data_IF_079300076990
#
_entry.id   IF_079300076990
#
_cell.length_a   1.000
_cell.length_b   1.000
_cell.length_c   1.000
_cell.angle_alpha   90.00
_cell.angle_beta   90.00
_cell.angle_gamma   90.00
#
_symmetry.space_group_name_H-M   'P 1'
#
loop_
_entity.id
_entity.type
_entity.pdbx_description
1 polymer ?
#
# COMPACT_ATOMS: atom_id res chain seq x y z
N UNK A 1 -15.65 -23.91 -10.67
CA UNK A 1 -14.23 -23.68 -9.32
C UNK A 1 -14.00 -22.32 -10.65
N UNK A 2 -13.40 -21.29 -9.15
CA UNK A 2 -13.00 -20.29 -9.06
C UNK A 2 -10.92 -20.47 -9.28
N UNK A 3 -10.89 -19.62 -10.13
CA UNK A 3 -9.42 -19.20 -10.81
C UNK A 3 -8.97 -17.72 -10.00
N UNK A 4 -7.92 -17.81 -9.26
CA UNK A 4 -7.85 -16.19 -9.02
C UNK A 4 -6.98 -16.29 -10.21
N UNK A 5 -6.10 -14.66 -10.57
CA UNK A 5 -6.16 -14.15 -11.88
C UNK A 5 -5.19 -12.79 -11.33
N UNK A 6 -3.68 -13.32 -11.52
CA UNK A 6 -2.62 -11.77 -11.30
C UNK A 6 -2.38 -11.39 -12.45
N UNK A 7 -2.65 -9.88 -12.54
CA UNK A 7 -2.03 -9.20 -13.42
C UNK A 7 -1.06 -8.54 -12.03
N UNK A 8 -0.01 -8.73 -12.60
CA UNK A 8 1.37 -8.43 -12.98
C UNK A 8 1.90 -6.85 -13.90
N UNK A 9 1.11 -5.79 -13.24
CA UNK A 9 1.21 -4.79 -14.41
C UNK A 9 2.78 -4.23 -13.98
N UNK A 10 3.65 -4.96 -14.98
CA UNK A 10 4.95 -4.05 -14.87
C UNK A 10 4.94 -2.39 -15.09
N UNK A 11 5.36 -1.83 -13.61
CA UNK A 11 5.55 -0.68 -13.91
C UNK A 11 7.01 -0.27 -14.53
N UNK A 12 6.80 0.18 -16.01
CA UNK A 12 7.70 0.86 -16.35
C UNK A 12 8.54 2.06 -15.39
N UNK A 13 9.80 1.93 -15.19
CA UNK A 13 10.75 2.44 -14.56
C UNK A 13 10.85 3.99 -15.53
N UNK A 14 10.27 4.65 -14.87
CA UNK A 14 9.88 6.25 -15.32
C UNK A 14 11.18 7.40 -14.44
N UNK A 15 12.18 7.10 -15.38
CA UNK A 15 13.27 7.74 -14.87
C UNK A 15 12.95 9.38 -14.79
N UNK A 16 12.47 10.19 -13.36
CA UNK A 16 12.82 11.47 -13.52
C UNK A 16 13.72 12.01 -13.23
N UNK A 17 14.84 11.97 -14.30
CA UNK A 17 16.21 12.93 -14.01
C UNK A 17 15.93 14.50 -13.37
N UNK A 18 15.98 15.02 -12.12
CA UNK A 18 15.69 15.97 -11.67
C UNK A 18 17.49 16.48 -11.58
N UNK A 19 18.03 17.37 -12.46
CA UNK A 19 19.13 17.95 -11.97
C UNK A 19 18.77 19.13 -11.45
N UNK A 20 19.04 18.86 -10.20
CA UNK A 20 18.52 19.76 -8.99
C UNK A 20 20.41 20.33 -8.35
N UNK A 21 21.24 21.38 -8.99
CA UNK A 21 22.41 22.20 -8.69
C UNK A 21 22.37 22.43 -7.39
N UNK A 22 23.66 22.06 -6.39
CA UNK A 22 23.28 21.97 -5.22
C UNK A 22 23.55 22.98 -4.39
N UNK A 23 22.52 23.55 -2.95
CA UNK A 23 22.96 24.23 -2.36
C UNK A 23 23.46 23.68 -1.09
N UNK A 24 24.77 23.97 -0.58
CA UNK A 24 25.40 23.40 0.13
C UNK A 24 24.47 23.10 2.01
N UNK A 25 24.80 22.66 2.54
CA UNK A 25 24.43 22.23 3.85
C UNK A 25 25.55 22.56 4.98
N UNK A 26 25.35 24.02 6.00
CA UNK A 26 26.40 24.12 6.93
C UNK A 26 25.16 24.00 8.26
N UNK A 27 26.44 23.44 9.35
CA UNK A 27 25.39 23.41 10.84
C UNK A 27 25.49 24.08 12.26
N UNK A 28 24.03 24.75 12.45
CA UNK A 28 24.65 24.52 13.74
C UNK A 28 25.55 25.92 14.89
N UNK A 29 24.03 26.62 15.75
CA UNK A 29 24.30 27.01 16.68
C UNK A 29 24.48 28.61 17.07
N UNK A 30 23.72 28.96 17.83
CA UNK A 30 23.93 30.63 18.71
C UNK A 30 24.50 31.65 17.90
N UNK A 31 23.46 32.87 18.36
CA UNK A 31 23.51 33.65 19.43
C UNK A 31 22.12 35.15 19.72
N UNK A 32 21.63 34.42 21.10
CA UNK A 32 20.89 36.06 21.15
C UNK A 32 21.63 36.78 21.91
N UNK A 33 21.86 37.68 21.38
CA UNK A 33 21.84 39.25 22.49
C UNK A 33 22.24 40.36 21.38
N UNK A 34 21.34 41.57 21.73
CA UNK A 34 21.58 42.72 21.35
C UNK A 34 21.78 42.82 20.33
N UNK A 35 20.56 43.98 19.47
CA UNK A 35 20.64 45.49 19.23
C UNK A 35 19.47 45.64 18.93
N UNK A 36 18.69 46.62 19.25
CA UNK A 36 17.62 47.39 18.28
C UNK A 36 18.07 48.16 17.07
N UNK A 37 17.89 47.71 16.47
CA UNK A 37 17.65 48.56 14.80
C UNK A 37 16.26 48.19 14.32
N UNK A 38 15.50 49.21 14.61
CA UNK A 38 14.17 49.72 13.51
C UNK A 38 14.08 49.69 12.17
N UNK A 39 14.64 48.16 11.69
CA UNK A 39 14.56 47.66 10.64
C UNK A 39 13.10 48.07 10.19
N UNK A 40 12.90 48.80 9.28
CA UNK A 40 11.48 48.48 8.84
C UNK A 40 10.53 47.08 7.95
N UNK A 41 9.95 46.35 8.31
CA UNK A 41 9.60 45.43 8.15
C UNK A 41 9.68 44.80 7.05
N UNK A 42 10.96 44.27 6.66
CA UNK A 42 11.52 43.73 5.68
C UNK A 42 10.96 42.96 4.66
N UNK A 43 10.31 42.79 3.55
CA UNK A 43 9.71 41.77 3.19
C UNK A 43 9.99 40.46 2.88
N UNK A 44 9.28 39.80 4.14
CA UNK A 44 9.59 38.34 4.44
C UNK A 44 9.49 37.62 3.28
N UNK A 45 10.61 37.08 2.68
CA UNK A 45 9.67 36.33 1.14
C UNK A 45 9.19 35.74 1.22
N UNK A 46 7.58 35.49 0.67
CA UNK A 46 6.68 34.64 0.63
C UNK A 46 7.27 33.34 0.75
N UNK A 47 7.61 32.52 1.58
CA UNK A 47 7.37 31.35 2.02
C UNK A 47 6.46 29.99 1.47
N UNK A 48 7.08 29.48 0.32
CA UNK A 48 6.38 28.52 -0.27
C UNK A 48 5.50 27.53 0.73
N UNK A 49 4.22 27.13 0.62
CA UNK A 49 3.99 26.13 1.41
C UNK A 49 4.33 25.01 1.15
N UNK A 50 4.66 23.80 1.85
CA UNK A 50 5.35 22.40 1.40
C UNK A 50 4.27 21.47 2.42
N UNK A 51 3.91 20.78 1.23
CA UNK A 51 3.29 19.74 1.60
C UNK A 51 3.35 18.52 1.71
N UNK A 52 3.83 17.58 3.18
CA UNK A 52 3.96 16.48 2.52
C UNK A 52 2.93 15.54 3.21
N UNK A 53 2.51 14.64 2.87
CA UNK A 53 1.19 13.33 2.78
C UNK A 53 2.06 11.90 3.25
N UNK A 54 1.17 11.70 4.27
CA UNK A 54 1.73 10.07 3.99
C UNK A 54 0.09 9.39 3.73
N UNK A 55 1.25 8.62 2.33
CA UNK A 55 -0.52 8.04 2.18
C UNK A 55 -1.02 7.08 3.27
N UNK A 56 -2.62 7.18 3.48
CA UNK A 56 -3.12 6.77 4.58
C UNK A 56 -2.67 5.22 4.76
N UNK A 57 -2.36 5.24 5.52
CA UNK A 57 -1.85 3.59 6.13
C UNK A 57 -2.68 2.44 6.12
N UNK A 58 -3.73 2.94 6.68
CA UNK A 58 -5.30 2.27 6.25
C UNK A 58 -6.19 3.09 5.36
N UNK A 59 -6.91 3.14 4.21
CA UNK A 59 -8.16 3.26 4.88
C UNK A 59 -9.33 2.06 3.08
N UNK A 60 -9.09 0.89 2.88
CA UNK A 60 -10.40 0.70 2.15
C UNK A 60 -11.60 -0.56 2.80
N UNK A 61 -11.29 -0.71 3.78
CA UNK A 61 -12.03 -1.29 4.36
C UNK A 61 -12.76 -1.05 5.79
N UNK A 62 -12.72 0.17 5.70
CA UNK A 62 -13.50 0.98 6.80
C UNK A 62 -14.12 2.41 6.00
N UNK A 63 -15.45 2.66 7.03
CA UNK A 63 -15.77 3.70 6.71
C UNK A 63 -15.70 5.19 6.10
N UNK A 64 -14.08 5.18 6.81
CA UNK A 64 -13.81 6.61 6.77
C UNK A 64 -12.00 6.36 6.44
N UNK A 65 -11.75 7.32 5.43
CA UNK A 65 -10.32 7.71 5.04
C UNK A 65 -9.64 8.51 5.99
N UNK A 66 -8.58 7.69 6.94
CA UNK A 66 -7.80 9.33 7.17
C UNK A 66 -6.48 9.88 6.39
N UNK A 67 -6.40 10.93 6.27
CA UNK A 67 -5.32 11.14 5.49
C UNK A 67 -4.84 12.06 6.84
N UNK A 68 -3.50 11.79 7.19
CA UNK A 68 -2.78 12.46 7.61
C UNK A 68 -0.99 13.06 7.20
N UNK A 69 -0.48 14.31 7.76
CA UNK A 69 0.56 14.80 7.08
C UNK A 69 1.20 16.09 7.97
N UNK A 70 2.23 16.81 7.09
CA UNK A 70 2.78 17.24 8.32
C UNK A 70 3.03 18.85 6.71
N UNK A 71 2.40 20.11 7.13
CA UNK A 71 2.63 21.50 6.55
C UNK A 71 3.36 22.26 6.87
N UNK A 72 3.94 23.18 6.23
CA UNK A 72 4.55 24.09 6.37
C UNK A 72 4.45 25.60 5.63
N UNK A 73 4.54 27.06 5.73
CA UNK A 73 4.00 27.00 7.53
C UNK A 73 2.84 26.33 8.12
N UNK A 74 2.58 26.07 9.33
CA UNK A 74 1.93 25.01 9.86
C UNK A 74 0.30 25.56 10.28
N UNK A 75 0.76 26.69 10.93
CA UNK A 75 -1.08 27.35 12.18
C UNK A 75 -1.37 28.18 11.06
N UNK A 76 -2.74 27.94 11.03
CA UNK A 76 -3.77 28.95 10.49
C UNK A 76 -3.83 28.18 8.36
N UNK A 77 -3.81 27.27 8.34
CA UNK A 77 -3.40 26.63 6.95
C UNK A 77 -4.57 25.24 6.73
N UNK A 78 -5.28 25.78 5.42
CA UNK A 78 -6.48 25.09 5.46
C UNK A 78 -5.55 23.45 4.38
N UNK A 79 -5.95 22.35 5.00
CA UNK A 79 -5.68 21.61 4.15
C UNK A 79 -7.00 20.48 3.95
N UNK A 80 -6.96 20.53 2.42
CA UNK A 80 -8.22 19.89 1.34
C UNK A 80 -8.18 18.72 1.05
N UNK A 81 -9.25 17.47 1.27
CA UNK A 81 -8.87 16.68 0.20
C UNK A 81 -9.59 16.56 -0.86
N UNK A 82 -9.14 16.35 -1.85
CA UNK A 82 -9.82 16.98 -3.61
C UNK A 82 -9.67 15.34 -3.64
N UNK A 83 -11.12 15.08 -4.03
CA UNK A 83 -11.22 13.74 -4.94
C UNK A 83 -11.88 14.16 -6.44
N UNK A 84 -11.14 12.89 -7.69
CA UNK A 84 -10.85 13.35 -8.89
C UNK A 84 -12.67 12.43 -9.35
N UNK A 85 -13.31 13.65 -9.70
CA UNK A 85 -14.57 13.17 -10.45
C UNK A 85 -14.70 13.12 -11.85
N UNK A 86 -14.61 11.93 -12.98
CA UNK A 86 -14.50 12.66 -14.25
C UNK A 86 -13.07 13.19 -14.36
N UNK A 87 -13.10 14.33 -14.71
CA UNK A 87 -11.96 15.37 -15.55
C UNK A 87 -11.16 16.44 -14.26
N UNK A 88 -12.37 16.42 -13.31
CA UNK A 88 -12.60 17.28 -12.34
C UNK A 88 -11.89 16.62 -11.11
N UNK A 89 -11.08 17.79 -10.02
CA UNK A 89 -11.35 17.62 -8.66
C UNK A 89 -11.98 18.03 -7.77
N UNK A 90 -12.97 17.55 -7.24
CA UNK A 90 -13.73 18.68 -6.12
C UNK A 90 -12.96 18.44 -5.00
N UNK A 91 -13.37 19.60 -4.20
CA UNK A 91 -12.95 19.45 -2.60
C UNK A 91 -14.29 18.23 -1.73
N UNK A 92 -14.15 17.08 -1.43
CA UNK A 92 -15.04 16.04 -0.27
C UNK A 92 -14.51 16.55 0.85
N UNK A 93 -13.40 17.23 1.63
CA UNK A 93 -13.37 17.27 2.93
C UNK A 93 -12.36 18.62 3.31
N UNK A 94 -12.34 19.08 4.08
CA UNK A 94 -11.10 19.73 4.20
C UNK A 94 -11.00 20.02 6.15
N UNK A 95 -9.32 20.19 6.47
CA UNK A 95 -9.44 20.52 8.11
C UNK A 95 -8.08 21.65 7.88
N UNK A 96 -8.43 22.79 9.33
CA UNK A 96 -7.44 23.17 9.74
C UNK A 96 -6.40 23.33 10.56
N UNK A 97 -5.28 23.81 10.47
CA UNK A 97 -4.17 22.94 10.87
C UNK A 97 -3.51 23.85 11.97
N UNK A 98 -3.61 23.19 13.30
CA UNK A 98 -3.73 23.65 14.38
C UNK A 98 -2.29 23.25 15.18
N UNK A 99 -1.29 22.37 14.13
CA UNK A 99 0.06 22.47 14.42
C UNK A 99 0.63 22.06 13.44
N UNK A 100 1.87 21.81 13.48
CA UNK A 100 2.60 21.38 11.99
C UNK A 100 2.20 19.80 11.63
N UNK A 101 1.08 19.31 12.30
CA UNK A 101 0.61 18.31 11.71
C UNK A 101 -0.78 18.45 11.60
N UNK A 102 -1.11 17.62 10.22
CA UNK A 102 -2.85 17.45 10.13
C UNK A 102 -3.60 15.99 9.94
N UNK A 103 -4.48 15.81 9.91
CA UNK A 103 -5.15 14.78 9.98
C UNK A 103 -7.07 15.33 8.99
N UNK A 104 -7.21 14.62 8.17
CA UNK A 104 -8.36 14.73 7.36
C UNK A 104 -9.61 13.64 6.98
N UNK A 105 -11.17 13.27 7.39
CA UNK A 105 -11.19 12.13 7.32
C UNK A 105 -12.61 12.11 6.51
N UNK A 106 -12.52 11.48 4.81
CA UNK A 106 -13.08 11.47 4.22
C UNK A 106 -14.09 10.08 4.37
N UNK A 107 -14.99 10.32 4.58
CA UNK A 107 -16.31 9.49 4.25
C UNK A 107 -16.39 8.40 2.85
N UNK A 108 -15.67 7.43 2.69
CA UNK A 108 -15.29 6.18 2.14
C UNK A 108 -16.76 6.33 0.95
N UNK A 109 -16.82 6.26 -0.28
CA UNK A 109 -17.77 5.78 -1.40
C UNK A 109 -17.40 4.66 -1.83
N UNK A 110 -17.98 3.51 -2.34
CA UNK A 110 -17.13 2.50 -2.96
C UNK A 110 -16.83 2.87 -4.20
N UNK A 111 -15.81 1.69 -4.89
CA UNK A 111 -15.54 2.20 -6.16
C UNK A 111 -14.09 2.59 -6.23
N UNK A 112 -13.22 2.40 -7.25
CA UNK A 112 -11.76 3.51 -7.60
C UNK A 112 -12.00 4.51 -7.61
N UNK A 113 -10.94 5.29 -6.40
CA UNK A 113 -11.36 6.81 -5.78
C UNK A 113 -10.15 7.45 -6.45
N UNK A 114 -9.76 8.17 -6.51
CA UNK A 114 -8.14 9.28 -6.93
C UNK A 114 -8.43 10.23 -6.36
N UNK A 115 -7.62 10.53 -5.31
CA UNK A 115 -7.26 11.54 -4.27
C UNK A 115 -6.20 12.34 -4.17
N UNK A 116 -6.31 13.91 -3.71
CA UNK A 116 -4.97 14.35 -3.83
C UNK A 116 -5.26 15.11 -2.07
N UNK A 117 -4.15 15.94 -1.72
CA UNK A 117 -4.31 17.20 -0.67
C UNK A 117 -3.97 18.20 -1.26
N UNK A 118 -4.56 19.24 -1.20
CA UNK A 118 -4.44 20.97 -1.58
C UNK A 118 -4.16 21.89 -0.13
N UNK A 119 -2.87 22.01 0.17
CA UNK A 119 -3.14 23.22 0.26
C UNK A 119 -3.22 24.68 -0.10
N UNK A 120 -4.08 25.69 0.31
CA UNK A 120 -4.91 26.85 0.13
C UNK A 120 -3.58 27.47 -0.42
N UNK A 121 -3.90 29.01 -1.02
CA UNK A 121 -2.69 29.51 -1.23
C UNK A 121 -2.36 30.96 -0.31
N UNK A 122 -1.15 30.67 0.46
CA UNK A 122 -0.50 31.53 1.10
C UNK A 122 -0.11 33.06 0.65
N UNK A 123 -0.68 34.27 -0.65
CA UNK A 123 -0.47 35.26 -1.29
C UNK A 123 0.36 34.32 -3.25
N UNK A 124 1.24 33.79 -2.79
CA UNK A 124 1.30 33.26 -4.16
C UNK A 124 1.55 31.82 -4.52
N UNK A 125 1.54 30.77 -3.44
CA UNK A 125 1.74 29.44 -4.12
C UNK A 125 0.70 28.76 -3.48
N UNK A 126 0.15 27.39 -3.85
CA UNK A 126 -0.81 26.15 -3.69
C UNK A 126 0.70 24.94 -3.71
N UNK A 127 0.47 24.25 -2.90
CA UNK A 127 1.23 22.51 -2.59
C UNK A 127 -0.07 21.63 -2.91
N UNK A 128 0.31 20.64 -3.99
CA UNK A 128 -0.24 19.60 -3.97
C UNK A 128 0.30 18.25 -3.82
N UNK A 129 -0.48 17.24 -3.61
CA UNK A 129 0.71 16.18 -2.92
C UNK A 129 0.45 15.35 -4.64
N UNK A 130 1.24 14.62 -4.84
CA UNK A 130 0.90 13.56 -5.73
C UNK A 130 -0.66 12.62 -6.04
N UNK A 131 -1.16 12.16 -7.03
CA UNK A 131 -2.30 11.45 -6.82
C UNK A 131 -1.76 10.17 -6.26
N UNK A 132 -2.67 9.89 -5.52
CA UNK A 132 -3.33 8.58 -5.17
C UNK A 132 -4.28 8.04 -5.33
N UNK A 133 -4.38 6.61 -5.98
CA UNK A 133 -5.44 5.75 -6.57
C UNK A 133 -5.89 4.66 -5.88
N UNK A 134 -6.62 4.05 -5.48
CA UNK A 134 -7.23 3.57 -4.65
C UNK A 134 -8.86 2.53 -4.68
N UNK A 135 -8.90 1.56 -4.15
CA UNK A 135 -10.39 0.78 -4.28
C UNK A 135 -10.80 1.08 -3.18
N UNK A 136 -12.08 1.44 -3.03
CA UNK A 136 -13.35 1.61 -2.07
C UNK A 136 -13.83 0.61 -1.65
N UNK A 137 -14.06 -0.14 -0.41
CA UNK A 137 -15.52 -0.75 -0.33
C UNK A 137 -16.49 -0.22 0.70
N UNK A 138 -17.77 -0.49 0.39
CA UNK A 138 -18.68 -0.22 1.16
C UNK A 138 -18.51 -1.07 3.18
N UNK A 139 -17.98 -0.51 4.01
CA UNK A 139 -17.20 -0.74 4.95
C UNK A 139 -18.56 -0.99 6.17
N UNK A 140 -19.44 -0.21 5.97
CA UNK A 140 -20.78 -0.18 6.70
C UNK A 140 -21.87 -2.06 6.02
N UNK A 141 -21.54 -2.09 4.98
CA UNK A 141 -21.92 -2.86 4.48
C UNK A 141 -21.52 -4.65 4.71
N UNK A 142 -20.27 -4.66 4.44
CA UNK A 142 -19.35 -5.74 4.39
C UNK A 142 -18.21 -5.38 6.12
N UNK A 143 -19.04 -4.96 6.86
CA UNK A 143 -18.25 -4.83 8.23
C UNK A 143 -17.67 -6.10 9.31
N UNK A 144 -18.83 -7.11 8.64
CA UNK A 144 -18.92 -8.18 9.24
C UNK A 144 -17.87 -9.36 8.63
N UNK A 145 -17.91 -9.22 7.50
CA UNK A 145 -16.91 -9.59 6.36
C UNK A 145 -15.56 -9.69 6.57
N UNK A 146 -15.27 -8.60 6.19
CA UNK A 146 -14.48 -8.33 6.39
C UNK A 146 -13.56 -8.23 7.99
N UNK A 147 -14.02 -8.16 9.24
CA UNK A 147 -13.64 -8.06 10.30
C UNK A 147 -13.20 -9.84 10.48
N UNK A 148 -14.00 -10.84 9.65
CA UNK A 148 -14.11 -12.25 9.82
C UNK A 148 -13.11 -12.52 8.86
N UNK A 149 -12.62 -11.69 7.74
CA UNK A 149 -11.27 -12.36 6.50
C UNK A 149 -10.12 -11.95 7.36
N UNK A 150 -10.21 -10.37 7.99
CA UNK A 150 -9.51 -10.08 9.10
C UNK A 150 -8.80 -10.75 10.09
N UNK A 151 -9.88 -11.64 10.70
CA UNK A 151 -9.47 -12.62 11.96
C UNK A 151 -8.97 -13.89 11.49
N UNK A 152 -9.02 -14.55 10.12
CA UNK A 152 -8.18 -15.29 9.94
C UNK A 152 -6.76 -15.02 9.50
N UNK A 153 -6.32 -13.90 9.05
CA UNK A 153 -5.12 -13.62 8.54
C UNK A 153 -4.68 -12.73 10.13
N UNK A 154 -4.59 -12.26 10.29
CA UNK A 154 -4.47 -11.27 11.75
C UNK A 154 -3.11 -11.40 12.31
N UNK A 155 -2.22 -12.52 12.13
CA UNK A 155 -0.95 -13.30 12.73
C UNK A 155 -0.16 -12.82 11.12
N UNK A 156 -0.45 -12.54 10.10
CA UNK A 156 0.41 -12.77 8.83
C UNK A 156 0.44 -10.87 7.75
N UNK A 157 -1.17 -10.80 7.72
CA UNK A 157 -1.40 -9.46 6.90
C UNK A 157 -2.34 -8.82 8.06
N UNK A 158 -2.05 -8.10 9.06
CA UNK A 158 -2.85 -7.60 10.33
C UNK A 158 -3.06 -6.12 9.99
N UNK A 159 -2.40 -5.66 8.72
CA UNK A 159 -2.81 -4.41 7.91
C UNK A 159 -3.07 -4.06 6.90
N UNK A 160 -3.10 -4.87 6.12
CA UNK A 160 -3.53 -4.90 4.60
C UNK A 160 -4.78 -4.61 4.24
N UNK A 161 -5.23 -3.77 3.58
CA UNK A 161 -6.50 -3.27 3.44
C UNK A 161 -7.08 -4.28 2.78
N UNK A 162 -8.32 -4.73 3.02
CA UNK A 162 -9.39 -5.79 2.61
C UNK A 162 -10.25 -4.55 1.94
N UNK A 163 -10.84 -5.27 0.53
CA UNK A 163 -11.76 -4.58 -0.57
C UNK A 163 -12.78 -5.74 -1.15
N UNK A 164 -13.75 -5.68 -0.97
CA UNK A 164 -14.81 -6.42 -1.45
C UNK A 164 -15.95 -5.87 -2.79
N UNK A 165 -15.94 -7.04 -3.48
CA UNK A 165 -16.62 -7.05 -4.75
C UNK A 165 -15.91 -5.79 -6.23
N UNK A 166 -14.76 -5.67 -5.94
CA UNK A 166 -14.45 -4.78 -6.95
C UNK A 166 -14.37 -5.34 -8.30
N UNK A 167 -14.11 -4.50 -9.48
CA UNK A 167 -13.78 -5.49 -10.84
C UNK A 167 -13.07 -6.36 -11.19
N UNK A 168 -11.87 -6.39 -10.34
CA UNK A 168 -10.79 -7.67 -10.32
C UNK A 168 -11.20 -8.91 -9.69
N UNK A 169 -12.89 -9.09 -8.64
CA UNK A 169 -13.20 -10.13 -8.52
C UNK A 169 -14.42 -10.57 -8.84
N UNK A 170 -14.57 -11.63 -9.60
CA UNK A 170 -16.03 -11.62 -10.35
C UNK A 170 -16.48 -13.08 -10.29
N UNK A 171 -16.96 -13.70 -11.06
CA UNK A 171 -17.97 -15.53 -10.91
C UNK A 171 -16.29 -16.38 -11.12
N UNK A 172 -15.39 -16.14 -11.94
CA UNK A 172 -14.50 -16.68 -12.01
C UNK A 172 -13.19 -16.26 -10.87
N UNK A 173 -12.99 -15.01 -10.20
CA UNK A 173 -11.71 -14.56 -9.26
C UNK A 173 -12.68 -14.46 -8.18
N UNK A 174 -12.41 -15.43 -6.77
CA UNK A 174 -12.95 -14.93 -5.65
C UNK A 174 -12.24 -14.08 -4.58
N UNK A 175 -10.68 -14.18 -4.80
CA UNK A 175 -9.52 -13.21 -4.35
C UNK A 175 -8.95 -12.77 -5.12
N UNK A 176 -8.19 -11.65 -5.23
CA UNK A 176 -6.85 -11.27 -5.65
C UNK A 176 -6.22 -10.14 -4.68
N UNK A 177 -4.69 -10.76 -4.72
CA UNK A 177 -3.40 -9.81 -4.25
C UNK A 177 -3.52 -8.95 -5.03
N UNK A 178 -3.23 -7.80 -4.74
CA UNK A 178 -2.61 -6.43 -5.65
C UNK A 178 -1.45 -5.48 -5.15
N UNK A 179 -0.66 -5.39 -5.72
CA UNK A 179 0.45 -4.86 -5.50
C UNK A 179 1.04 -3.42 -6.27
N UNK A 180 1.49 -2.61 -5.21
CA UNK A 180 2.10 -1.52 -6.36
C UNK A 180 3.27 -1.29 -5.65
N UNK A 181 4.69 -0.95 -6.16
CA UNK A 181 5.79 -0.80 -5.58
C UNK A 181 6.43 0.88 -6.40
N UNK A 182 7.20 1.57 -5.68
CA UNK A 182 8.04 2.38 -6.37
C UNK A 182 9.18 2.51 -5.64
N UNK A 183 10.35 3.46 -6.44
CA UNK A 183 11.24 3.87 -6.06
C UNK A 183 12.21 5.14 -6.22
N UNK A 184 12.44 5.26 -5.35
CA UNK A 184 13.07 6.44 -5.08
C UNK A 184 15.04 6.49 -4.98
N UNK A 185 15.74 7.21 -5.83
CA UNK A 185 17.40 7.41 -5.60
C UNK A 185 17.43 9.10 -5.36
N UNK A 186 18.14 9.13 -4.47
CA UNK A 186 18.71 10.73 -4.54
C UNK A 186 20.03 10.86 -5.09
N UNK A 187 20.72 11.93 -5.62
CA UNK A 187 21.51 12.12 -6.54
C UNK A 187 22.68 11.91 -5.51
N UNK A 188 23.20 12.38 -4.38
CA UNK A 188 23.99 11.81 -3.23
C UNK A 188 23.63 10.57 -3.13
N UNK A 189 23.39 9.70 -3.14
CA UNK A 189 23.49 8.53 -2.65
C UNK A 189 23.23 6.94 -3.43
N UNK A 190 24.07 5.92 -3.26
CA UNK A 190 23.59 5.07 -4.35
C UNK A 190 22.74 4.17 -4.16
N UNK A 191 22.18 3.87 -2.69
CA UNK A 191 20.87 3.49 -1.93
C UNK A 191 19.58 3.80 -2.80
N UNK A 192 18.80 3.10 -3.17
CA UNK A 192 17.58 3.63 -3.44
C UNK A 192 16.65 3.38 -2.57
N UNK A 193 15.36 4.18 -1.90
CA UNK A 193 14.28 3.97 -1.01
C UNK A 193 13.14 3.42 -1.95
N UNK A 194 12.67 2.16 -1.45
CA UNK A 194 11.50 1.22 -2.00
C UNK A 194 10.66 1.73 -1.00
N UNK A 195 9.31 2.00 -1.77
CA UNK A 195 8.00 1.68 -0.79
C UNK A 195 6.96 1.25 -1.78
N UNK A 196 6.40 0.06 -1.10
CA UNK A 196 5.27 -1.33 -1.52
C UNK A 196 3.78 -0.47 -1.05
N UNK A 197 2.99 -0.82 -1.51
CA UNK A 197 1.81 -1.15 -1.30
C UNK A 197 1.09 -2.26 -1.51
N UNK A 198 0.00 -2.55 -0.53
CA UNK A 198 -0.89 -3.98 -1.03
C UNK A 198 -2.08 -4.01 -0.30
N UNK A 199 -2.95 -4.49 -1.40
CA UNK A 199 -4.38 -4.63 -1.06
C UNK A 199 -4.94 -6.30 -1.73
N UNK A 200 -5.81 -6.44 -0.30
CA UNK A 200 -6.74 -7.84 -1.27
C UNK A 200 -8.05 -7.76 -1.18
N UNK A 201 -8.56 -7.96 -2.20
CA UNK A 201 -9.97 -7.95 -3.07
C UNK A 201 -10.52 -8.81 -2.77
N UNK A 202 -11.80 -9.46 -2.69
CA UNK A 202 -12.33 -10.04 -1.90
C UNK A 202 -13.64 -10.47 -2.57
N UNK A 203 -14.35 -11.68 -3.18
CA UNK A 203 -15.47 -11.65 -3.42
C UNK A 203 -16.69 -12.33 -2.14
N UNK A 204 -17.82 -10.88 -1.92
CA UNK A 204 -18.80 -11.57 -1.11
C UNK A 204 -19.62 -12.65 -0.87
N UNK A 205 -20.22 -13.08 0.21
CA UNK A 205 -20.69 -14.50 -0.02
C UNK A 205 -19.97 -15.73 0.21
N UNK A 206 -18.73 -15.34 0.33
CA UNK A 206 -18.02 -17.37 0.43
C UNK A 206 -18.39 -17.37 1.84
N UNK A 207 -18.41 -18.86 1.89
CA UNK A 207 -18.73 -19.60 3.13
C UNK A 207 -17.37 -19.20 4.52
N UNK A 208 -17.42 -19.57 5.92
CA UNK A 208 -16.44 -19.41 6.38
C UNK A 208 -15.22 -19.96 6.34
N UNK A 209 -15.15 -21.44 6.07
CA UNK A 209 -13.71 -21.98 5.31
C UNK A 209 -13.80 -21.48 4.14
N UNK A 210 -14.45 -21.23 3.14
CA UNK A 210 -13.57 -20.88 1.65
C UNK A 210 -13.23 -19.30 2.24
N UNK A 211 -13.73 -18.58 2.93
CA UNK A 211 -13.37 -16.85 2.90
C UNK A 211 -11.87 -17.57 3.94
N UNK A 212 -11.78 -18.24 4.87
CA UNK A 212 -10.74 -18.26 5.60
C UNK A 212 -9.83 -18.71 4.68
N UNK A 213 -9.96 -19.86 3.64
CA UNK A 213 -8.51 -20.01 2.75
C UNK A 213 -8.17 -19.10 1.88
N UNK A 214 -9.24 -18.38 0.92
CA UNK A 214 -8.84 -17.58 0.65
C UNK A 214 -8.55 -16.37 0.81
N UNK A 215 -8.78 -15.40 2.02
CA UNK A 215 -8.04 -14.80 2.64
C UNK A 215 -6.69 -14.86 3.03
N UNK A 216 -6.44 -16.93 3.47
CA UNK A 216 -5.11 -16.82 3.31
C UNK A 216 -4.11 -16.49 2.23
N UNK A 217 -5.20 -17.37 1.43
CA UNK A 217 -4.16 -17.52 0.00
C UNK A 217 -3.93 -16.18 -0.82
N UNK A 218 -4.36 -15.17 -0.51
CA UNK A 218 -4.06 -13.49 -0.92
C UNK A 218 -3.26 -13.26 -0.04
N UNK A 219 -3.01 -13.12 1.52
CA UNK A 219 -2.31 -12.68 2.45
C UNK A 219 -1.13 -13.62 2.17
N UNK A 220 -0.92 -14.83 1.73
CA UNK A 220 0.44 -15.40 0.83
C UNK A 220 1.22 -14.82 -0.28
N UNK A 221 0.55 -14.25 -1.07
CA UNK A 221 1.14 -13.66 -2.58
C UNK A 221 1.25 -12.14 -1.50
N UNK A 222 1.00 -11.71 -0.96
CA UNK A 222 1.69 -10.41 0.19
C UNK A 222 2.99 -11.26 0.63
N UNK A 223 3.37 -12.34 1.56
CA UNK A 223 4.02 -12.59 2.04
C UNK A 223 5.48 -13.04 1.18
N UNK A 224 5.03 -13.70 -0.07
CA UNK A 224 5.55 -13.80 -1.52
C UNK A 224 6.73 -12.98 -1.92
N UNK A 225 5.66 -11.73 -1.96
CA UNK A 225 6.30 -10.05 -2.31
C UNK A 225 7.47 -9.35 -1.19
N UNK A 226 7.16 -9.92 -0.01
CA UNK A 226 8.25 -9.58 1.04
C UNK A 226 9.71 -9.74 0.59
N UNK A 227 9.71 -10.75 0.06
CA UNK A 227 10.67 -11.29 -0.41
C UNK A 227 11.62 -9.97 -1.05
N UNK A 228 10.72 -9.41 -1.26
CA UNK A 228 11.74 -7.90 -2.37
C UNK A 228 12.22 -7.00 -1.35
N UNK A 229 12.29 -7.07 -0.42
CA UNK A 229 13.47 -6.55 0.62
C UNK A 229 14.57 -6.84 0.48
N UNK A 230 15.08 -8.28 -0.27
CA UNK A 230 16.15 -8.46 -0.42
C UNK A 230 16.56 -7.94 -2.06
N UNK A 231 15.66 -7.56 -2.68
CA UNK A 231 15.59 -7.21 -3.95
C UNK A 231 14.85 -7.89 -5.25
N UNK A 232 15.29 -7.10 -6.28
CA UNK A 232 14.49 -7.72 -7.45
C UNK A 232 15.08 -9.09 -8.15
N UNK A 233 16.28 -8.91 -8.20
CA UNK A 233 16.93 -10.13 -8.48
C UNK A 233 16.96 -11.64 -7.49
N UNK A 234 16.79 -10.92 -6.12
CA UNK A 234 16.95 -12.38 -5.53
C UNK A 234 15.50 -12.70 -5.55
N UNK A 235 14.04 -11.65 -5.96
CA UNK A 235 13.01 -12.16 -5.97
C UNK A 235 13.03 -12.97 -6.94
N UNK A 236 13.10 -12.94 -8.11
CA UNK A 236 13.24 -13.68 -9.45
C UNK A 236 13.82 -14.83 -8.98
N UNK A 237 14.93 -14.78 -8.52
CA UNK A 237 15.60 -16.33 -8.34
C UNK A 237 14.88 -16.93 -7.37
N UNK A 238 14.16 -16.39 -6.70
CA UNK A 238 13.33 -17.25 -5.64
C UNK A 238 11.75 -17.43 -6.34
N UNK A 239 11.36 -16.67 -6.98
CA UNK A 239 10.28 -17.18 -8.17
C UNK A 239 10.75 -18.65 -9.33
N UNK A 240 12.08 -18.36 -9.51
CA UNK A 240 12.18 -19.42 -10.04
C UNK A 240 12.43 -20.80 -9.77
N UNK A 241 12.77 -20.25 -8.25
CA UNK A 241 12.97 -21.90 -7.66
C UNK A 241 11.52 -22.41 -7.23
N UNK A 242 10.53 -21.21 -6.32
CA UNK A 242 8.98 -21.68 -6.18
C UNK A 242 8.72 -22.69 -7.38
N UNK A 243 8.91 -22.39 -9.03
CA UNK A 243 8.22 -22.72 -9.89
C UNK A 243 8.95 -24.15 -10.36
N UNK A 244 9.79 -24.57 -9.65
CA UNK A 244 10.48 -26.01 -9.70
C UNK A 244 10.12 -26.86 -8.30
N UNK A 245 9.97 -26.30 -7.07
CA UNK A 245 9.18 -26.91 -5.82
C UNK A 245 7.66 -27.00 -6.82
N UNK A 246 7.09 -26.45 -7.09
CA UNK A 246 5.75 -26.01 -7.54
C UNK A 246 5.45 -26.33 -9.13
N UNK A 247 6.52 -27.30 -9.46
CA UNK A 247 5.97 -27.53 -11.09
C UNK A 247 4.90 -27.89 -11.12
N UNK A 248 4.08 -27.89 -12.23
CA UNK A 248 2.63 -28.34 -12.66
C UNK A 248 2.65 -29.49 -12.37
N UNK A 249 1.07 -30.24 -11.68
CA UNK A 249 1.06 -31.73 -11.65
C UNK A 249 -0.24 -31.77 -12.77
N UNK A 250 -0.53 -32.98 -13.02
CA UNK A 250 -2.20 -33.33 -13.69
C UNK A 250 -3.20 -32.86 -12.84
N UNK A 251 -3.97 -32.07 -13.74
CA UNK A 251 -4.94 -31.33 -13.02
C UNK A 251 -4.79 -30.19 -11.83
N UNK A 252 -3.65 -29.76 -11.80
CA UNK A 252 -3.37 -27.90 -11.66
C UNK A 252 -3.12 -27.40 -12.30
N UNK A 253 -3.50 -26.07 -11.95
CA UNK A 253 -3.29 -24.99 -12.92
C UNK A 253 -2.93 -23.66 -12.30
N UNK A 254 -2.72 -22.45 -12.76
CA UNK A 254 -1.78 -20.80 -12.51
C UNK A 254 -0.19 -21.20 -12.58
N UNK A 255 0.35 -20.72 -11.96
CA UNK A 255 2.07 -20.45 -11.89
C UNK A 255 2.50 -21.16 -10.40
N UNK A 256 4.48 -21.14 -10.43
CA UNK A 256 4.48 -21.66 -9.20
C UNK A 256 3.85 -21.11 -7.74
N UNK A 257 3.96 -19.88 -7.67
CA UNK A 257 3.21 -18.69 -7.16
C UNK A 257 2.11 -19.18 -6.64
N UNK A 258 1.26 -19.19 -7.65
CA UNK A 258 -0.29 -19.51 -7.14
C UNK A 258 -0.40 -20.85 -6.45
N UNK A 259 0.06 -21.99 -6.96
CA UNK A 259 0.39 -22.75 -5.98
C UNK A 259 1.06 -22.76 -4.96
N UNK A 260 1.72 -22.36 -4.57
CA UNK A 260 2.93 -21.99 -3.59
C UNK A 260 1.55 -21.25 -2.19
N UNK A 261 1.25 -20.19 -3.18
CA UNK A 261 0.31 -19.58 -2.34
C UNK A 261 -1.36 -20.57 -1.98
N UNK A 262 -1.37 -20.97 -2.90
CA UNK A 262 -2.80 -22.01 -2.13
C UNK A 262 -2.05 -23.23 -0.92
N UNK A 263 -0.71 -23.68 -1.60
CA UNK A 263 -0.22 -24.67 -0.31
C UNK A 263 0.05 -24.31 0.77
N UNK A 264 0.55 -22.82 1.17
CA UNK A 264 0.49 -21.71 2.03
C UNK A 264 -0.71 -21.44 3.09
N UNK A 265 -2.02 -21.32 2.04
CA UNK A 265 -3.29 -21.80 2.90
C UNK A 265 -3.46 -23.01 3.48
N UNK A 266 -3.20 -24.23 2.66
CA UNK A 266 -3.37 -25.37 3.07
C UNK A 266 -2.66 -25.78 4.02
N UNK A 267 -1.41 -25.41 4.57
CA UNK A 267 -1.00 -26.16 5.55
C UNK A 267 -1.25 -25.05 7.01
N UNK A 268 -1.74 -24.06 6.74
CA UNK A 268 -2.59 -23.55 8.15
C UNK A 268 -3.64 -23.84 8.07
N UNK A 269 -5.01 -24.11 7.06
CA UNK A 269 -6.48 -24.40 6.86
C UNK A 269 -6.37 -26.21 7.44
N UNK A 270 -5.54 -27.12 6.84
CA UNK A 270 -5.43 -28.18 6.19
C UNK A 270 -7.08 -28.09 5.60
N UNK A 271 -6.99 -28.08 5.22
CA UNK A 271 -7.81 -28.21 3.92
C UNK A 271 -8.27 -28.21 2.43
N UNK A 272 -7.36 -28.97 1.70
CA UNK A 272 -6.48 -29.12 0.50
C UNK A 272 -7.87 -28.57 -0.56
N UNK A 273 -9.30 -29.47 -0.20
CA UNK A 273 -10.23 -29.38 -1.15
C UNK A 273 -10.75 -27.97 -1.54
N UNK A 274 -10.14 -26.67 -1.13
CA UNK A 274 -9.86 -25.10 -1.06
C UNK A 274 -9.03 -24.77 -2.25
N UNK A 275 -7.97 -25.29 -2.60
CA UNK A 275 -7.15 -25.19 -2.77
C UNK A 275 -7.36 -25.19 -4.47
N UNK A 276 -6.93 -24.08 -5.12
CA UNK A 276 -7.74 -24.09 -6.62
C UNK A 276 -6.79 -24.05 -7.97
N UNK A 277 -5.26 -23.81 -7.45
CA UNK A 277 -4.30 -24.65 -8.41
C UNK A 277 -3.52 -25.23 -8.14
N UNK A 278 -3.52 -25.75 -6.42
CA UNK A 278 -3.13 -27.17 -6.09
C UNK A 278 -3.80 -27.40 -5.02
N UNK A 279 -4.12 -29.07 -5.06
CA UNK A 279 -4.83 -29.69 -3.57
C UNK A 279 -3.51 -30.54 -2.92
N UNK A 280 -2.47 -30.54 -4.02
CA UNK A 280 -0.91 -31.27 -3.27
C UNK A 280 -0.31 -30.24 -2.66
N UNK A 281 -0.21 -30.32 -1.56
CA UNK A 281 0.98 -29.68 -0.28
C UNK A 281 1.74 -30.34 0.19
N UNK A 282 2.35 -31.16 0.11
CA UNK A 282 2.86 -32.35 0.74
C UNK A 282 4.57 -32.26 0.61
N UNK A 283 5.13 -32.96 1.34
CA UNK A 283 6.68 -33.20 0.78
C UNK A 283 7.54 -31.74 0.89
N UNK A 284 8.22 -31.40 -0.15
CA UNK A 284 8.92 -30.30 -0.50
C UNK A 284 8.03 -29.19 -0.78
N UNK A 285 6.57 -29.25 -0.84
CA UNK A 285 6.10 -28.24 -1.28
C UNK A 285 5.50 -27.44 -0.12
N UNK A 286 5.12 -28.57 0.89
CA UNK A 286 4.27 -27.86 2.35
C UNK A 286 5.92 -27.20 3.10
N UNK A 287 6.92 -27.93 2.97
CA UNK A 287 7.82 -27.43 3.32
C UNK A 287 8.53 -26.14 3.07
N UNK A 288 8.59 -26.12 1.59
CA UNK A 288 8.45 -24.13 0.86
C UNK A 288 7.80 -23.33 1.64
N UNK A 289 6.53 -23.59 1.86
CA UNK A 289 5.07 -23.06 2.13
C UNK A 289 5.41 -22.67 3.99
N UNK A 290 5.65 -23.64 4.45
CA UNK A 290 6.16 -23.08 6.03
C UNK A 290 7.03 -22.50 6.02
N UNK A 291 8.38 -22.88 5.26
CA UNK A 291 9.11 -21.72 5.27
C UNK A 291 9.03 -20.54 5.05
N UNK A 292 8.14 -20.39 3.99
CA UNK A 292 8.11 -18.86 3.85
C UNK A 292 7.18 -18.08 4.60
N UNK A 293 6.15 -18.61 5.43
CA UNK A 293 5.38 -18.52 6.37
C UNK A 293 6.47 -17.96 8.21
N UNK A 294 7.00 -18.65 8.02
CA UNK A 294 8.69 -18.74 8.94
C UNK A 294 9.45 -17.01 8.91
N UNK A 295 9.48 -17.16 7.44
CA UNK A 295 10.64 -16.55 7.12
C UNK A 295 10.25 -14.99 6.76
N UNK A 296 8.97 -14.71 6.51
CA UNK A 296 8.34 -13.50 5.88
C UNK A 296 7.09 -13.14 7.06
N UNK A 297 6.15 -14.33 7.08
CA UNK A 297 4.86 -14.10 7.57
C UNK A 297 4.62 -13.37 8.35
N UNK A 298 5.53 -12.88 9.97
CA UNK A 298 5.57 -11.97 10.54
C UNK A 298 6.57 -10.42 10.25
N UNK A 299 6.99 -10.47 9.16
CA UNK A 299 7.89 -9.08 8.90
C UNK A 299 7.48 -8.54 7.90
N UNK A 300 7.88 -7.30 7.92
CA UNK A 300 7.30 -6.24 6.83
C UNK A 300 5.56 -5.95 6.77
N UNK A 301 4.95 -5.87 7.94
CA UNK A 301 3.52 -6.24 7.62
C UNK A 301 2.80 -5.11 7.39
N UNK A 302 3.13 -3.96 7.43
CA UNK A 302 2.89 -2.62 6.99
C UNK A 302 2.17 -2.83 5.49
N UNK A 303 0.84 -2.13 5.02
CA UNK A 303 0.39 -1.81 4.55
C UNK A 303 1.45 -1.29 3.13
N UNK A 304 1.37 -0.12 3.70
CA UNK A 304 2.74 0.87 3.00
C UNK A 304 3.64 0.12 3.44
N UNK A 305 4.86 -0.20 3.18
CA UNK A 305 6.56 -0.66 3.39
C UNK A 305 7.18 0.26 2.99
N UNK A 306 8.37 0.87 3.60
CA UNK A 306 9.60 1.38 2.97
C UNK A 306 10.63 0.76 3.65
N UNK A 307 11.82 0.75 2.85
CA UNK A 307 12.86 -0.08 3.09
C UNK A 307 14.19 0.98 1.83
N UNK A 308 15.36 0.99 2.28
CA UNK A 308 16.57 1.12 1.96
C UNK A 308 17.40 0.32 1.42
N UNK A 309 18.14 0.53 0.22
CA UNK A 309 19.14 -0.33 -0.15
C UNK A 309 19.94 -0.02 -1.13
#
# INVERSE_FOLDING_TARGET
MAHSAHSARSAAGRRTGCRVRLLATTLVVALLAGIGLMTAPGATAAYKPFLSMIPPEYPLSTTTVKFSGTVYPSVGQKVTVQRKDGSTWVTVDTAKVSKSTFTVAYKVKPGKKSFRLLVGKTKSTTSVTEKWTSWATDGKKYKAYIAKARKYMKAYCPTTPIVVNTPLVNSYVVGQATETYVWTQTSASSKKTYTWNHEIHLKSGMTGSQLRHVALHECAHIVQFRRLVKGTAWRDKADATTAKVFKRKSGEFGDGNERQADCMAIVITHKKQYGSYTQSCTGKRATSAKALWKAYGKKYQKAVYTFRR
#
